data_IF_880457009418
#
_entry.id   IF_880457009418
#
_cell.length_a   1.000
_cell.length_b   1.000
_cell.length_c   1.000
_cell.angle_alpha   90.00
_cell.angle_beta   90.00
_cell.angle_gamma   90.00
#
_symmetry.space_group_name_H-M   'P 1'
#
loop_
_entity.id
_entity.type
_entity.pdbx_description
1 polymer ?
#
# COMPACT_ATOMS: atom_id res chain seq x y z
N UNK A 1 30.45 -60.11 57.21
CA UNK A 1 28.98 -60.03 57.32
C UNK A 1 28.24 -59.02 57.15
N UNK A 2 27.96 -58.17 55.82
CA UNK A 2 27.60 -57.24 55.35
C UNK A 2 27.05 -57.07 54.05
N UNK A 3 26.07 -57.70 53.75
CA UNK A 3 25.41 -57.90 52.35
C UNK A 3 25.34 -56.87 51.81
N UNK A 4 25.22 -56.44 49.89
CA UNK A 4 25.31 -55.78 49.05
C UNK A 4 23.61 -55.71 48.78
N UNK A 5 23.47 -54.60 49.03
CA UNK A 5 22.07 -54.15 48.71
C UNK A 5 21.68 -53.44 46.90
N UNK A 6 20.63 -54.32 46.41
CA UNK A 6 20.91 -53.98 44.79
C UNK A 6 19.78 -52.44 44.89
N UNK A 7 20.47 -51.90 43.87
CA UNK A 7 19.60 -50.85 43.86
C UNK A 7 17.69 -51.20 43.42
N UNK A 8 16.74 -50.46 43.96
CA UNK A 8 15.33 -50.36 42.62
C UNK A 8 15.07 -49.09 41.59
N UNK A 9 14.56 -49.49 40.81
CA UNK A 9 14.61 -48.37 40.01
C UNK A 9 13.61 -47.54 40.52
N UNK A 10 13.45 -46.02 39.82
CA UNK A 10 12.23 -45.50 39.53
C UNK A 10 11.44 -45.62 39.20
N UNK A 11 10.35 -45.05 39.31
CA UNK A 11 8.94 -45.25 37.84
C UNK A 11 9.38 -44.28 36.81
N UNK A 12 8.92 -44.37 36.06
CA UNK A 12 9.35 -44.07 34.54
C UNK A 12 7.98 -42.82 34.50
N UNK A 13 8.35 -41.52 34.35
CA UNK A 13 7.65 -40.43 34.35
C UNK A 13 7.19 -40.47 32.58
N UNK A 14 5.43 -40.81 32.33
CA UNK A 14 5.27 -40.64 31.03
C UNK A 14 5.10 -39.54 30.87
N UNK A 15 5.74 -39.02 29.67
CA UNK A 15 5.46 -37.67 29.37
C UNK A 15 4.46 -37.42 28.58
N UNK A 16 3.47 -37.26 28.89
CA UNK A 16 2.26 -36.91 28.35
C UNK A 16 2.40 -35.61 27.61
N UNK A 17 2.60 -35.67 26.83
CA UNK A 17 2.78 -34.29 25.30
C UNK A 17 1.32 -34.41 25.14
N UNK A 18 0.80 -33.19 25.50
CA UNK A 18 -0.29 -33.00 25.16
C UNK A 18 -0.42 -31.66 24.06
N UNK A 19 -0.74 -33.03 23.15
CA UNK A 19 -0.56 -31.86 21.71
C UNK A 19 -2.04 -31.11 21.67
N UNK A 20 -2.05 -29.98 22.04
CA UNK A 20 -3.21 -28.84 22.02
C UNK A 20 -3.09 -28.85 20.30
N UNK A 21 -3.73 -29.10 19.66
CA UNK A 21 -4.04 -28.37 18.04
C UNK A 21 -4.25 -26.98 18.13
N UNK A 22 -3.31 -26.60 17.34
CA UNK A 22 -2.60 -25.39 16.45
C UNK A 22 -3.44 -25.41 15.64
N UNK A 23 -5.11 -25.00 15.87
CA UNK A 23 -5.80 -24.96 14.52
C UNK A 23 -5.83 -23.53 13.51
N UNK A 24 -4.68 -24.12 12.42
CA UNK A 24 -3.86 -22.76 11.59
C UNK A 24 -4.27 -23.94 10.76
N UNK A 25 -5.38 -23.03 9.79
CA UNK A 25 -5.86 -23.51 8.39
C UNK A 25 -4.50 -23.83 7.42
N UNK A 26 -4.15 -24.90 6.57
CA UNK A 26 -2.91 -24.87 5.95
C UNK A 26 -3.11 -24.00 4.99
N UNK A 27 -2.45 -23.00 4.27
CA UNK A 27 -2.61 -22.22 3.41
C UNK A 27 -3.36 -22.59 2.37
N UNK A 28 -2.91 -23.62 1.52
CA UNK A 28 -3.71 -24.11 0.26
C UNK A 28 -5.23 -24.06 0.94
N UNK A 29 -5.77 -24.30 1.98
CA UNK A 29 -7.73 -24.17 2.58
C UNK A 29 -8.37 -22.74 2.31
N UNK A 30 -7.08 -21.55 2.07
CA UNK A 30 -7.18 -20.16 1.94
C UNK A 30 -7.56 -20.22 0.38
N UNK A 31 -6.06 -20.16 -0.07
CA UNK A 31 -5.80 -20.00 -2.11
C UNK A 31 -7.05 -20.06 -2.91
N UNK A 32 -7.41 -21.51 -2.81
CA UNK A 32 -8.31 -22.04 -3.54
C UNK A 32 -9.55 -21.18 -4.01
N UNK A 33 -10.58 -21.03 -2.62
CA UNK A 33 -11.83 -20.65 -2.56
C UNK A 33 -11.54 -18.93 -3.18
N UNK A 34 -10.78 -18.14 -2.44
CA UNK A 34 -10.38 -17.09 -3.10
C UNK A 34 -9.92 -16.25 -3.82
N UNK A 35 -8.77 -17.42 -4.77
CA UNK A 35 -9.08 -16.97 -6.09
C UNK A 35 -9.72 -17.21 -7.22
N UNK A 36 -10.28 -18.39 -7.14
CA UNK A 36 -11.83 -18.42 -7.56
C UNK A 36 -13.14 -17.50 -7.28
N UNK A 37 -13.23 -17.39 -6.54
CA UNK A 37 -13.95 -16.21 -5.90
C UNK A 37 -13.71 -14.65 -7.03
N UNK A 38 -12.42 -14.43 -6.77
CA UNK A 38 -11.78 -13.49 -7.65
C UNK A 38 -11.92 -13.44 -9.03
N UNK A 39 -11.82 -15.11 -9.66
CA UNK A 39 -11.85 -15.17 -11.26
C UNK A 39 -13.29 -14.37 -11.75
N UNK A 40 -14.25 -14.83 -10.67
CA UNK A 40 -15.26 -14.57 -10.95
C UNK A 40 -16.06 -13.13 -10.14
N UNK A 41 -15.46 -12.13 -9.72
CA UNK A 41 -15.67 -10.74 -9.23
C UNK A 41 -14.97 -9.78 -9.03
N UNK A 42 -13.36 -10.30 -9.20
CA UNK A 42 -12.94 -8.99 -9.85
C UNK A 42 -13.26 -7.84 -10.78
N UNK A 43 -13.16 -6.94 -9.83
CA UNK A 43 -13.32 -5.13 -10.47
C UNK A 43 -12.70 -5.26 -11.62
N UNK A 44 -12.63 -4.81 -12.74
CA UNK A 44 -12.32 -4.14 -14.01
C UNK A 44 -11.80 -2.68 -13.98
N UNK A 45 -10.62 -3.03 -13.70
CA UNK A 45 -9.74 -1.97 -13.47
C UNK A 45 -8.30 -1.59 -14.54
N UNK A 46 -8.22 -0.85 -14.99
CA UNK A 46 -7.49 -0.49 -16.00
C UNK A 46 -6.17 -1.13 -15.85
N UNK A 47 -5.81 -1.12 -14.69
CA UNK A 47 -4.11 -1.29 -14.56
C UNK A 47 -4.12 -3.08 -14.17
N UNK A 48 -4.93 -3.69 -13.87
CA UNK A 48 -5.14 -5.47 -14.42
C UNK A 48 -4.85 -5.84 -15.42
N UNK A 49 -5.28 -5.21 -16.77
CA UNK A 49 -5.47 -5.85 -17.97
C UNK A 49 -4.13 -5.47 -18.59
N UNK A 50 -3.33 -6.67 -19.55
CA UNK A 50 -2.35 -6.85 -19.92
C UNK A 50 -1.88 -5.66 -20.78
N UNK A 51 -2.49 -4.85 -21.00
CA UNK A 51 -2.06 -3.12 -21.89
C UNK A 51 -1.42 -2.68 -20.93
N UNK A 52 -2.05 -2.46 -19.65
CA UNK A 52 -1.33 -1.36 -18.73
C UNK A 52 0.41 -1.56 -18.85
N UNK A 53 0.73 -3.07 -19.24
CA UNK A 53 2.18 -3.09 -18.98
C UNK A 53 2.92 -2.89 -17.48
N UNK A 54 3.77 -3.06 -17.02
CA UNK A 54 4.82 -2.75 -16.04
C UNK A 54 4.66 -1.38 -15.16
N UNK A 55 4.37 -0.32 -16.18
CA UNK A 55 4.65 1.16 -16.19
C UNK A 55 3.46 1.91 -15.61
N UNK A 56 2.25 1.38 -16.29
CA UNK A 56 0.48 1.42 -15.21
C UNK A 56 0.36 0.66 -14.02
N UNK A 57 1.41 -0.33 -14.26
CA UNK A 57 0.61 -1.37 -12.58
C UNK A 57 1.70 -0.49 -11.33
N UNK A 58 3.22 0.34 -11.67
CA UNK A 58 3.56 1.39 -11.34
C UNK A 58 3.00 2.44 -10.64
N UNK A 59 2.46 3.18 -11.76
CA UNK A 59 1.44 4.74 -11.81
C UNK A 59 0.17 4.21 -10.70
N UNK A 60 -0.40 3.23 -10.90
CA UNK A 60 -1.37 2.46 -10.13
C UNK A 60 -0.40 2.38 -8.66
N UNK A 61 0.04 1.93 -8.10
CA UNK A 61 0.51 1.60 -7.06
C UNK A 61 0.78 2.63 -6.41
N UNK A 62 1.08 3.65 -7.11
CA UNK A 62 1.93 5.06 -7.05
C UNK A 62 0.45 6.12 -6.30
N UNK A 63 -0.24 5.88 -7.07
CA UNK A 63 -1.94 6.73 -6.94
C UNK A 63 -2.70 6.13 -5.85
N UNK A 64 -2.65 4.82 -5.61
CA UNK A 64 -3.68 4.01 -4.80
C UNK A 64 -3.49 3.92 -3.43
N UNK A 65 -2.00 4.34 -3.28
CA UNK A 65 -1.40 4.80 -1.53
C UNK A 65 -2.29 5.06 -0.54
N UNK A 66 -3.34 5.12 -0.10
CA UNK A 66 -4.32 6.10 0.89
C UNK A 66 -5.17 7.12 0.01
N UNK A 67 -5.31 6.61 -1.47
CA UNK A 67 -6.55 7.02 -1.86
C UNK A 67 -7.42 5.92 -3.05
N UNK A 68 -8.85 6.58 -2.62
CA UNK A 68 -9.75 5.39 -3.57
C UNK A 68 -9.88 5.40 -4.47
N UNK A 69 -10.02 4.42 -4.99
CA UNK A 69 -10.25 3.41 -6.68
C UNK A 69 -10.95 4.95 -7.22
N UNK A 70 -11.72 5.21 -6.94
CA UNK A 70 -12.77 5.88 -7.66
C UNK A 70 -12.29 7.31 -7.63
N UNK A 71 -11.15 7.40 -7.07
CA UNK A 71 -10.72 8.75 -7.20
C UNK A 71 -9.37 8.55 -7.93
N UNK A 72 -8.81 7.68 -7.81
CA UNK A 72 -7.72 7.99 -8.53
C UNK A 72 -7.34 7.45 -10.59
N UNK A 73 -9.28 6.29 -10.76
CA UNK A 73 -9.72 6.12 -11.85
C UNK A 73 -9.21 7.07 -13.08
N UNK A 74 -9.77 8.62 -12.87
CA UNK A 74 -9.64 9.70 -13.95
C UNK A 74 -8.45 10.04 -14.41
N UNK A 75 -7.61 10.41 -13.06
CA UNK A 75 -6.80 10.64 -13.26
C UNK A 75 -5.51 9.98 -13.90
N UNK A 76 -5.70 8.48 -13.34
CA UNK A 76 -5.17 7.42 -14.28
C UNK A 76 -4.86 7.64 -15.33
N UNK A 77 -5.79 7.78 -15.96
CA UNK A 77 -6.29 7.41 -17.19
C UNK A 77 -5.74 8.91 -18.31
N UNK A 78 -6.17 9.70 -17.78
CA UNK A 78 -5.39 11.16 -18.09
C UNK A 78 -3.88 11.04 -18.19
N UNK A 79 -3.03 10.43 -17.32
CA UNK A 79 -1.53 10.07 -16.86
C UNK A 79 -1.33 9.21 -17.90
N UNK A 80 -1.69 8.19 -18.11
CA UNK A 80 -0.88 7.38 -18.98
C UNK A 80 -1.23 8.03 -20.60
N UNK A 81 -2.50 8.62 -20.47
CA UNK A 81 -2.51 9.24 -22.25
C UNK A 81 -1.18 10.20 -22.29
N UNK A 82 -1.28 11.16 -21.44
CA UNK A 82 0.14 12.06 -21.51
C UNK A 82 1.05 11.32 -20.73
N UNK A 83 1.37 10.62 -20.36
CA UNK A 83 3.08 10.03 -19.95
C UNK A 83 2.47 8.33 -19.86
N UNK A 84 2.88 7.66 -21.48
CA UNK A 84 2.54 6.22 -21.77
C UNK A 84 3.57 5.49 -21.68
N UNK A 85 5.30 5.77 -21.25
CA UNK A 85 6.14 5.20 -20.84
C UNK A 85 6.72 6.12 -19.63
N UNK A 86 7.67 5.73 -18.83
CA UNK A 86 8.49 6.30 -17.66
C UNK A 86 9.26 7.24 -18.60
N UNK A 87 9.86 7.52 -19.42
CA UNK A 87 10.57 8.20 -20.37
C UNK A 87 9.99 9.63 -20.68
N UNK A 88 8.75 9.25 -21.19
CA UNK A 88 7.90 10.76 -20.98
C UNK A 88 7.51 11.69 -20.39
N UNK A 89 7.16 11.01 -18.78
CA UNK A 89 7.18 11.45 -17.87
C UNK A 89 8.63 12.63 -17.61
N UNK A 90 9.83 11.17 -17.39
CA UNK A 90 10.81 11.76 -17.37
C UNK A 90 11.93 13.18 -17.66
N UNK A 91 10.73 13.40 -18.89
CA UNK A 91 11.14 14.67 -19.70
C UNK A 91 10.36 15.74 -19.21
N UNK A 92 9.83 15.84 -18.51
CA UNK A 92 8.80 16.62 -18.01
C UNK A 92 9.67 17.61 -16.29
N UNK A 93 9.16 18.34 -16.18
CA UNK A 93 9.77 19.26 -14.78
C UNK A 93 8.78 18.69 -13.91
N UNK A 94 9.70 17.91 -12.54
CA UNK A 94 8.84 17.48 -11.71
C UNK A 94 7.22 18.22 -11.23
N UNK A 95 7.50 19.63 -11.44
CA UNK A 95 6.55 19.83 -11.15
C UNK A 95 4.68 19.86 -12.11
N UNK A 96 5.15 19.64 -12.96
CA UNK A 96 4.49 18.44 -13.87
C UNK A 96 3.47 17.04 -13.51
N UNK A 97 4.45 16.47 -12.67
CA UNK A 97 3.96 15.50 -12.39
C UNK A 97 2.96 15.55 -10.94
N UNK A 98 3.34 16.88 -10.30
CA UNK A 98 2.35 17.68 -9.51
C UNK A 98 0.86 18.02 -9.95
N UNK A 99 1.42 18.95 -10.67
CA UNK A 99 0.16 19.14 -11.58
C UNK A 99 -1.20 18.19 -12.09
N UNK A 100 -0.37 17.72 -12.35
CA UNK A 100 -0.99 16.64 -13.04
C UNK A 100 -1.93 15.23 -11.81
N UNK A 101 -0.66 15.49 -10.89
CA UNK A 101 -1.58 14.49 -9.76
C UNK A 101 -2.79 15.22 -8.95
N UNK A 102 -3.16 16.32 -9.11
CA UNK A 102 -4.42 17.05 -9.11
C UNK A 102 -4.73 16.88 -7.69
N UNK A 103 -5.80 16.72 -7.09
CA UNK A 103 -6.32 16.66 -5.65
C UNK A 103 -6.23 14.72 -5.17
N UNK A 104 -5.25 14.25 -6.00
CA UNK A 104 -5.55 12.71 -4.99
C UNK A 104 -5.09 12.78 -3.70
N UNK A 105 -4.05 13.62 -3.19
CA UNK A 105 -3.45 13.95 -2.11
C UNK A 105 -2.00 12.88 -1.72
N UNK A 106 -1.50 13.71 -1.00
CA UNK A 106 0.34 13.34 -0.86
C UNK A 106 0.73 13.44 -2.02
N UNK A 107 0.92 14.64 -2.47
CA UNK A 107 1.75 15.14 -3.70
C UNK A 107 2.98 14.55 -3.36
N UNK A 108 3.84 14.57 -2.65
CA UNK A 108 5.31 14.34 -2.43
C UNK A 108 5.13 12.55 -3.09
N UNK A 109 4.16 11.98 -3.78
CA UNK A 109 4.44 10.86 -4.41
C UNK A 109 4.31 11.18 -5.88
N UNK A 110 3.95 12.18 -6.30
CA UNK A 110 3.89 12.52 -7.91
C UNK A 110 5.72 12.66 -8.02
N UNK A 111 6.15 13.67 -7.29
CA UNK A 111 7.61 13.96 -7.04
C UNK A 111 8.39 12.46 -7.19
N UNK A 112 8.18 11.65 -6.21
CA UNK A 112 8.65 10.45 -5.75
C UNK A 112 8.33 9.44 -7.44
N UNK A 113 7.60 9.09 -7.71
CA UNK A 113 6.77 8.56 -9.23
C UNK A 113 7.47 9.24 -10.27
N UNK A 114 7.50 10.63 -10.38
CA UNK A 114 8.87 11.50 -11.41
C UNK A 114 10.18 10.89 -11.19
N UNK A 115 10.61 11.08 -10.30
CA UNK A 115 11.99 10.26 -9.88
C UNK A 115 12.49 8.94 -10.25
N UNK A 116 11.39 8.23 -9.71
CA UNK A 116 11.61 6.65 -10.64
C UNK A 116 11.42 6.64 -11.91
N UNK A 117 10.76 7.44 -12.46
CA UNK A 117 10.53 7.65 -13.79
C UNK A 117 12.15 7.99 -14.40
N UNK A 118 12.70 9.26 -14.11
CA UNK A 118 13.87 9.76 -14.49
C UNK A 118 15.28 8.02 -14.17
N UNK A 119 14.78 7.73 -12.64
CA UNK A 119 15.66 6.75 -12.66
C UNK A 119 15.50 5.77 -13.61
N UNK A 120 14.18 5.30 -13.82
CA UNK A 120 14.12 4.26 -15.29
C UNK A 120 14.89 4.38 -16.40
N UNK A 121 14.54 5.76 -17.04
CA UNK A 121 15.00 5.78 -17.89
C UNK A 121 16.41 6.13 -18.03
N UNK A 122 17.22 6.24 -17.42
CA UNK A 122 18.72 6.73 -16.52
C UNK A 122 19.42 5.49 -16.79
N UNK A 123 19.12 4.65 -15.77
CA UNK A 123 19.50 3.35 -15.28
C UNK A 123 19.13 2.25 -16.08
N UNK A 124 17.66 1.85 -16.33
CA UNK A 124 17.40 1.12 -16.93
C UNK A 124 16.28 0.83 -18.30
N UNK A 125 16.79 1.53 -18.74
CA UNK A 125 16.77 2.10 -20.46
C UNK A 125 15.32 1.88 -21.13
N UNK A 126 14.87 3.00 -19.88
CA UNK A 126 13.33 3.13 -20.08
C UNK A 126 12.72 2.58 -19.68
N UNK A 127 12.49 1.06 -19.61
CA UNK A 127 11.83 -0.16 -18.85
C UNK A 127 11.93 -0.43 -17.67
N UNK A 128 10.69 -0.63 -16.70
CA UNK A 128 10.52 -0.47 -15.58
C UNK A 128 11.29 -2.09 -15.53
N UNK A 129 12.31 -1.97 -13.61
CA UNK A 129 13.10 -2.77 -14.12
C UNK A 129 12.30 -4.15 -13.53
N UNK A 130 12.64 -5.77 -13.95
CA UNK A 130 11.97 -7.11 -13.32
C UNK A 130 12.52 -7.12 -12.47
N UNK A 131 13.58 -7.05 -11.81
CA UNK A 131 14.26 -7.61 -10.55
C UNK A 131 13.89 -6.79 -9.38
N UNK A 132 12.76 -7.32 -8.08
CA UNK A 132 12.76 -7.17 -6.54
C UNK A 132 13.65 -6.10 -6.21
N UNK A 133 14.95 -6.44 -6.76
CA UNK A 133 15.90 -5.38 -5.51
C UNK A 133 16.36 -4.11 -6.54
N UNK A 134 15.96 -4.16 -8.17
CA UNK A 134 15.69 -2.77 -9.25
C UNK A 134 15.28 -2.16 -8.54
N UNK A 135 13.81 -2.79 -8.17
CA UNK A 135 12.43 -1.92 -8.45
C UNK A 135 12.76 -1.44 -6.92
N UNK A 136 13.12 -1.95 -5.58
CA UNK A 136 13.05 -1.48 -4.26
C UNK A 136 14.48 -0.36 -4.51
N UNK A 137 15.47 -0.23 -5.29
CA UNK A 137 16.38 0.85 -5.40
C UNK A 137 16.37 2.07 -6.18
N UNK A 138 14.66 1.72 -6.87
CA UNK A 138 13.95 3.07 -7.23
C UNK A 138 13.50 4.23 -6.46
N UNK A 139 13.63 5.53 -6.58
CA UNK A 139 13.42 6.52 -5.82
C UNK A 139 11.63 6.67 -4.81
N UNK A 140 11.73 6.55 -4.06
CA UNK A 140 10.17 6.13 -3.53
C UNK A 140 9.57 5.51 -3.75
N UNK A 141 10.03 4.13 -3.97
CA UNK A 141 9.83 2.80 -3.93
C UNK A 141 10.30 1.93 -2.29
N UNK A 142 9.24 1.44 -1.09
CA UNK A 142 9.31 0.84 -0.47
C UNK A 142 9.65 -1.00 -0.83
N UNK A 143 8.88 -1.42 0.00
CA UNK A 143 9.07 -2.89 0.07
C UNK A 143 7.78 -3.32 -0.60
N UNK A 144 6.43 -2.65 0.19
CA UNK A 144 5.50 -2.94 -0.45
C UNK A 144 5.33 -2.69 -1.87
N UNK A 145 5.65 -1.06 -2.87
CA UNK A 145 5.14 -1.25 -3.93
C UNK A 145 6.07 -2.22 -4.77
N UNK A 146 7.73 -2.18 -4.44
CA UNK A 146 8.48 -3.37 -5.22
C UNK A 146 7.89 -4.55 -5.22
N UNK A 147 7.31 -4.96 -4.25
CA UNK A 147 6.39 -6.37 -3.80
C UNK A 147 5.57 -6.27 -5.29
N UNK A 148 4.40 -5.22 -4.89
CA UNK A 148 3.51 -5.49 -5.52
C UNK A 148 3.61 -5.01 -6.66
N UNK A 149 4.46 -4.46 -7.62
CA UNK A 149 4.93 -4.17 -8.71
C UNK A 149 5.62 -5.81 -9.89
N UNK A 150 6.57 -6.14 -8.55
CA UNK A 150 6.78 -7.59 -9.16
C UNK A 150 5.53 -8.19 -9.50
N UNK A 151 4.53 -8.66 -8.47
CA UNK A 151 3.94 -10.18 -8.33
C UNK A 151 2.90 -9.60 -9.27
N UNK A 152 2.22 -7.96 -9.53
CA UNK A 152 1.04 -7.85 -10.64
C UNK A 152 1.83 -7.66 -12.16
N UNK A 153 3.02 -6.87 -12.17
CA UNK A 153 3.11 -6.90 -13.41
C UNK A 153 3.92 -7.91 -14.04
N UNK A 154 4.74 -8.64 -13.40
CA UNK A 154 5.98 -9.62 -13.28
C UNK A 154 4.97 -10.96 -13.36
N UNK A 155 4.22 -11.50 -12.49
CA UNK A 155 3.76 -12.31 -11.87
C UNK A 155 4.50 -13.21 -10.84
N UNK A 156 5.22 -12.68 -10.00
CA UNK A 156 6.80 -12.98 -9.89
C UNK A 156 6.38 -13.24 -7.99
N UNK A 157 6.52 -14.29 -7.01
CA UNK A 157 6.03 -15.04 -5.90
C UNK A 157 6.81 -13.62 -5.20
N UNK A 158 6.27 -12.69 -4.55
CA UNK A 158 6.00 -11.71 -3.57
C UNK A 158 4.89 -11.51 -2.51
N UNK A 159 4.90 -11.32 -0.91
CA UNK A 159 4.04 -10.95 -0.39
C UNK A 159 3.93 -9.82 -0.32
N UNK A 160 2.80 -9.32 -0.86
CA UNK A 160 1.80 -7.79 -1.11
C UNK A 160 1.15 -7.51 0.11
N UNK A 161 1.47 -6.93 1.12
CA UNK A 161 0.98 -6.74 2.46
C UNK A 161 0.55 -5.03 2.31
N UNK A 162 -0.94 -4.81 2.01
CA UNK A 162 -1.42 -3.55 1.87
C UNK A 162 -2.03 -3.78 3.56
N UNK A 163 -3.20 -2.70 4.07
CA UNK A 163 -3.81 -2.66 4.55
C UNK A 163 -5.22 -3.77 4.94
N UNK A 164 -5.46 -3.57 3.42
CA UNK A 164 -6.51 -4.98 2.93
C UNK A 164 -6.35 -6.18 3.23
N UNK A 165 -4.89 -6.66 2.63
CA UNK A 165 -4.56 -7.81 3.19
C UNK A 165 -3.94 -8.80 4.37
N UNK A 166 -3.65 -7.22 5.01
CA UNK A 166 -3.23 -7.24 6.78
C UNK A 166 -4.50 -7.70 7.31
N UNK A 167 -5.51 -6.85 6.89
CA UNK A 167 -7.01 -7.27 7.41
C UNK A 167 -7.53 -8.47 7.20
N UNK A 168 -7.03 -8.89 6.02
CA UNK A 168 -7.62 -10.59 5.38
C UNK A 168 -6.61 -11.58 6.98
N UNK A 169 -5.53 -11.51 6.80
CA UNK A 169 -4.51 -11.77 6.96
C UNK A 169 -4.76 -12.21 8.60
N UNK A 170 -4.93 -11.56 9.66
CA UNK A 170 -5.48 -10.86 10.59
C UNK A 170 -6.53 -11.72 11.10
N UNK A 171 -7.51 -11.49 10.39
CA UNK A 171 -8.86 -11.80 10.86
C UNK A 171 -9.05 -13.47 10.33
N UNK A 172 -8.71 -13.90 9.46
CA UNK A 172 -8.50 -15.34 8.79
C UNK A 172 -7.59 -16.69 9.85
N UNK A 173 -6.47 -15.73 9.94
CA UNK A 173 -5.49 -17.17 10.41
C UNK A 173 -5.55 -16.72 11.41
N UNK A 174 -5.03 -15.21 12.38
CA UNK A 174 -4.47 -14.81 14.16
C UNK A 174 -6.06 -14.68 14.92
N UNK A 175 -7.20 -14.93 14.03
CA UNK A 175 -8.54 -14.61 14.74
C UNK A 175 -8.73 -13.32 15.26
N UNK A 176 -7.66 -12.00 15.09
CA UNK A 176 -8.01 -10.77 15.24
C UNK A 176 -8.65 -9.74 14.70
N UNK A 177 -9.42 -8.59 15.10
CA UNK A 177 -10.31 -7.95 14.14
C UNK A 177 -9.29 -6.26 13.52
N UNK A 178 -8.13 -6.61 14.18
CA UNK A 178 -7.05 -5.55 13.30
C UNK A 178 -5.95 -5.93 13.23
N UNK A 179 -5.10 -5.87 12.25
CA UNK A 179 -3.46 -6.05 12.59
C UNK A 179 -3.10 -4.80 13.39
N UNK A 180 -2.23 -4.73 14.06
CA UNK A 180 -1.02 -3.62 14.21
C UNK A 180 -1.37 -1.85 13.47
N UNK A 181 -0.97 -1.16 14.15
CA UNK A 181 -0.59 0.26 13.10
C UNK A 181 -0.16 0.09 12.34
N UNK A 182 1.15 -0.29 12.63
CA UNK A 182 2.68 -0.55 11.61
C UNK A 182 2.47 -2.17 11.51
N UNK A 183 3.31 -2.64 10.26
CA UNK A 183 3.59 -3.73 9.33
C UNK A 183 4.63 -4.06 10.41
N UNK A 184 4.43 -5.45 11.09
CA UNK A 184 5.43 -5.73 12.08
C UNK A 184 6.01 -7.00 11.47
N UNK A 185 7.27 -7.72 11.79
CA UNK A 185 8.03 -8.53 11.78
C UNK A 185 7.11 -10.67 11.44
N UNK A 186 5.94 -10.61 12.53
CA UNK A 186 5.43 -11.40 12.57
C UNK A 186 4.56 -11.15 11.64
N UNK A 187 3.79 -10.36 11.13
CA UNK A 187 2.87 -10.31 9.70
C UNK A 187 3.70 -10.34 8.34
N UNK A 188 5.06 -10.06 8.20
CA UNK A 188 5.59 -10.29 6.79
C UNK A 188 5.96 -12.38 7.07
N UNK A 189 6.05 -12.50 8.25
CA UNK A 189 6.62 -13.97 8.42
C UNK A 189 5.51 -14.47 7.90
N UNK A 190 4.02 -14.33 8.45
CA UNK A 190 2.89 -15.26 8.43
C UNK A 190 2.24 -14.66 6.61
N UNK A 191 2.56 -14.06 6.51
CA UNK A 191 2.28 -13.73 4.73
C UNK A 191 3.30 -14.43 3.86
N UNK A 192 4.49 -14.78 4.23
CA UNK A 192 5.56 -15.57 3.34
C UNK A 192 4.66 -17.20 3.39
N UNK A 193 5.06 -17.74 5.09
CA UNK A 193 4.25 -18.90 5.13
C UNK A 193 3.16 -19.32 4.69
N UNK A 194 2.21 -18.21 4.37
CA UNK A 194 1.13 -18.21 3.37
C UNK A 194 1.03 -17.79 1.80
N UNK A 195 2.38 -17.80 1.62
CA UNK A 195 2.48 -17.69 -0.09
C UNK A 195 2.81 -19.18 -1.05
N UNK A 196 2.06 -19.15 -1.72
CA UNK A 196 1.76 -20.02 -2.85
C UNK A 196 3.06 -20.34 -3.73
N UNK A 197 3.43 -21.64 -3.49
CA UNK A 197 5.05 -21.78 -4.02
C UNK A 197 5.17 -21.48 -5.27
N UNK A 198 4.38 -21.88 -6.33
CA UNK A 198 3.80 -21.83 -7.30
C UNK A 198 3.86 -19.74 -7.64
N UNK A 199 4.97 -19.34 -8.80
CA UNK A 199 4.57 -17.68 -8.78
C UNK A 199 3.42 -17.75 -9.74
N UNK A 200 2.76 -18.36 -10.18
CA UNK A 200 1.13 -17.76 -11.56
C UNK A 200 0.12 -17.66 -9.86
N UNK A 201 0.24 -18.51 -8.87
CA UNK A 201 -0.59 -18.70 -8.16
C UNK A 201 -0.54 -17.85 -6.98
N UNK A 202 0.88 -17.72 -6.97
CA UNK A 202 1.20 -16.71 -5.42
C UNK A 202 0.77 -14.79 -6.04
N UNK A 203 1.12 -14.58 -6.97
CA UNK A 203 0.70 -13.08 -7.92
C UNK A 203 -0.81 -13.43 -8.35
N UNK A 204 -1.42 -14.21 -8.60
CA UNK A 204 -2.79 -14.19 -8.24
C UNK A 204 -3.33 -14.45 -6.83
N UNK A 205 -2.95 -14.97 -5.68
CA UNK A 205 -3.33 -14.90 -4.36
C UNK A 205 -2.92 -13.61 -4.07
N UNK A 206 -2.06 -12.41 -4.05
CA UNK A 206 -1.85 -11.20 -4.40
C UNK A 206 -2.64 -10.47 -4.32
N UNK A 207 -3.40 -10.51 -5.95
CA UNK A 207 -4.49 -9.46 -6.55
C UNK A 207 -5.64 -10.16 -5.70
N UNK A 208 -6.08 -11.24 -5.55
CA UNK A 208 -7.22 -11.90 -4.77
C UNK A 208 -7.23 -11.33 -3.83
N UNK A 209 -6.37 -11.98 -2.78
CA UNK A 209 -6.42 -11.48 -1.21
C UNK A 209 -6.86 -10.48 -0.53
N UNK A 210 -6.13 -8.87 -1.64
CA UNK A 210 -6.21 -7.61 -1.65
C UNK A 210 -7.64 -7.63 -2.19
N UNK A 211 -7.76 -7.83 -3.13
CA UNK A 211 -9.35 -7.86 -3.68
C UNK A 211 -10.65 -8.34 -2.62
N UNK A 212 -10.32 -9.12 -1.85
CA UNK A 212 -11.26 -10.30 -0.81
C UNK A 212 -11.73 -8.93 0.48
N UNK A 213 -10.12 -8.26 0.21
CA UNK A 213 -10.12 -7.04 1.41
C UNK A 213 -10.76 -5.91 1.57
N UNK A 214 -10.89 -5.90 -0.04
CA UNK A 214 -11.32 -4.24 -0.22
C UNK A 214 -12.63 -4.82 -0.29
N UNK A 215 -13.08 -5.72 -0.54
CA UNK A 215 -15.20 -5.42 -1.54
C UNK A 215 -15.82 -6.54 -0.35
N UNK A 216 -14.82 -7.40 0.49
CA UNK A 216 -16.02 -8.32 1.18
C UNK A 216 -15.39 -7.61 3.08
N UNK A 217 -13.99 -8.48 3.16
CA UNK A 217 -13.53 -7.98 4.67
C UNK A 217 -13.10 -7.00 4.73
N UNK A 218 -14.21 -5.94 4.48
CA UNK A 218 -13.75 -4.88 5.42
C UNK A 218 -13.36 -4.28 6.22
N UNK A 219 -13.10 -3.32 6.66
CA UNK A 219 -12.84 -2.84 8.09
C UNK A 219 -14.22 -2.56 8.57
N UNK A 220 -14.67 -2.14 8.36
CA UNK A 220 -16.51 -1.84 8.65
C UNK A 220 -17.56 -2.36 7.93
N UNK A 221 -18.33 -3.06 8.59
CA UNK A 221 -19.60 -3.35 7.81
C UNK A 221 -19.23 -4.77 6.77
N UNK A 222 -18.30 -5.76 7.55
CA UNK A 222 -17.76 -6.52 6.43
C UNK A 222 -18.69 -7.95 6.28
N UNK A 223 -18.64 -8.43 5.13
CA UNK A 223 -19.98 -9.10 4.62
C UNK A 223 -19.63 -10.69 4.64
N UNK A 224 -19.15 -11.03 5.82
CA UNK A 224 -18.72 -12.74 6.30
C UNK A 224 -19.50 -13.45 5.69
N UNK A 225 -21.14 -13.67 5.48
CA UNK A 225 -21.66 -14.64 4.57
C UNK A 225 -21.56 -14.56 3.55
N UNK A 226 -20.76 -13.61 2.60
CA UNK A 226 -20.04 -13.77 1.08
C UNK A 226 -18.64 -14.35 1.39
N UNK A 227 -18.33 -14.28 1.93
CA UNK A 227 -16.92 -14.45 2.14
C UNK A 227 -16.20 -15.86 2.08
N UNK A 228 -15.27 -16.30 0.83
CA UNK A 228 -15.42 -17.81 0.17
C UNK A 228 -14.71 -18.24 1.30
N UNK A 229 -13.80 -17.86 1.85
CA UNK A 229 -12.98 -18.39 3.52
C UNK A 229 -13.69 -18.40 4.85
N UNK A 230 -15.16 -18.12 4.80
CA UNK A 230 -16.01 -17.69 6.18
C UNK A 230 -15.88 -19.19 6.79
N UNK A 231 -16.04 -19.95 6.41
CA UNK A 231 -15.98 -21.44 7.17
C UNK A 231 -14.35 -21.76 7.32
N UNK A 232 -13.56 -21.04 7.57
CA UNK A 232 -12.41 -21.03 7.82
C UNK A 232 -11.91 -20.01 8.88
N UNK A 233 -12.22 -19.39 8.79
CA UNK A 233 -11.91 -17.90 9.14
C UNK A 233 -11.82 -17.71 10.31
N UNK A 234 -10.78 -17.69 11.51
CA UNK A 234 -10.43 -17.58 13.45
C UNK A 234 -11.57 -17.15 13.55
N UNK A 235 -11.25 -15.71 13.04
CA UNK A 235 -11.70 -14.19 13.60
C UNK A 235 -13.53 -14.50 13.50
N UNK A 236 -13.82 -15.49 12.49
CA UNK A 236 -15.78 -15.06 12.62
C UNK A 236 -15.75 -16.54 13.19
N UNK A 237 -15.36 -17.68 13.11
CA UNK A 237 -15.56 -18.60 13.96
C UNK A 237 -15.55 -18.28 15.26
N UNK A 238 -14.67 -17.50 16.06
CA UNK A 238 -14.49 -17.16 17.26
C UNK A 238 -16.06 -16.06 17.74
N UNK A 239 -17.06 -16.10 17.02
CA UNK A 239 -18.01 -14.89 16.63
C UNK A 239 -18.08 -13.31 16.80
N UNK A 240 -16.44 -13.07 15.82
CA UNK A 240 -16.34 -12.02 15.41
C UNK A 240 -15.81 -10.59 16.78
N UNK A 241 -15.21 -11.20 17.78
CA UNK A 241 -15.00 -10.33 18.99
C UNK A 241 -14.20 -8.81 18.74
N UNK A 242 -14.64 -8.06 19.42
CA UNK A 242 -14.63 -6.52 18.90
C UNK A 242 -12.90 -6.36 19.42
N UNK A 243 -12.72 -5.42 18.68
CA UNK A 243 -10.90 -4.81 19.39
C UNK A 243 -11.31 -3.86 20.49
N UNK A 244 -10.74 -4.71 21.63
CA UNK A 244 -10.21 -4.31 22.63
C UNK A 244 -9.27 -3.14 22.52
N UNK A 245 -8.35 -2.65 21.89
CA UNK A 245 -7.19 -1.31 21.90
C UNK A 245 -8.12 -0.34 21.91
N UNK A 246 -7.35 1.15 22.37
CA UNK A 246 -7.66 2.50 22.42
C UNK A 246 -8.62 2.66 20.85
N UNK A 247 -9.48 3.32 20.65
CA UNK A 247 -10.28 3.79 19.67
C UNK A 247 -9.31 4.66 18.29
N UNK A 248 -9.47 3.59 17.20
CA UNK A 248 -8.85 4.30 15.90
C UNK A 248 -9.32 5.46 15.47
N UNK A 249 -9.47 6.37 16.11
CA UNK A 249 -9.66 7.75 15.28
C UNK A 249 -9.06 8.80 14.54
N UNK A 250 -9.48 8.97 13.12
CA UNK A 250 -9.45 10.19 11.99
C UNK A 250 -8.95 11.48 12.44
N UNK A 251 -8.32 11.86 12.29
CA UNK A 251 -8.09 13.54 12.55
C UNK A 251 -8.97 13.96 10.95
N UNK A 252 -10.18 15.07 11.46
CA UNK A 252 -10.71 15.80 10.85
C UNK A 252 -9.41 16.57 9.81
N UNK A 253 -10.39 16.91 8.48
CA UNK A 253 -9.48 17.68 7.36
C UNK A 253 -9.67 19.10 7.87
N UNK A 254 -10.76 19.45 8.23
CA UNK A 254 -11.08 21.13 8.31
C UNK A 254 -10.30 21.50 9.26
N UNK A 255 -9.82 22.82 8.79
CA UNK A 255 -8.72 23.27 9.96
C UNK A 255 -7.31 22.92 10.03
N UNK A 256 -6.97 21.98 9.38
CA UNK A 256 -5.67 21.15 9.40
C UNK A 256 -4.52 21.95 8.33
N UNK A 257 -3.43 21.72 8.63
CA UNK A 257 -2.06 22.50 7.51
C UNK A 257 -2.38 21.41 6.47
N UNK A 258 -2.99 20.23 6.55
CA UNK A 258 -3.07 19.41 5.36
C UNK A 258 -3.90 20.54 4.19
N UNK A 259 -5.12 20.82 4.71
CA UNK A 259 -6.02 21.89 3.91
C UNK A 259 -5.68 22.53 3.38
N UNK A 260 -4.74 23.67 4.32
CA UNK A 260 -4.10 24.67 3.92
C UNK A 260 -3.03 24.63 3.02
N UNK A 261 -2.23 23.85 3.04
CA UNK A 261 -1.16 23.12 2.17
C UNK A 261 -2.22 22.83 0.36
N UNK A 262 -3.04 21.97 0.68
CA UNK A 262 -3.36 21.85 -0.35
C UNK A 262 -4.32 23.12 -1.35
N UNK A 263 -4.84 23.95 -0.64
CA UNK A 263 -5.21 25.26 -1.16
C UNK A 263 -4.08 25.98 -1.56
N UNK A 264 -2.90 26.57 -1.06
CA UNK A 264 -1.77 26.53 -1.58
C UNK A 264 -1.69 26.09 -2.98
N UNK A 265 -1.36 24.73 -3.13
CA UNK A 265 -0.71 23.97 -4.46
C UNK A 265 -1.76 24.40 -5.46
N UNK A 266 -3.21 24.35 -5.18
CA UNK A 266 -3.59 24.35 -5.92
C UNK A 266 -4.01 26.09 -6.89
N UNK A 267 -3.57 27.00 -5.98
CA UNK A 267 -3.28 28.01 -7.15
C UNK A 267 -2.04 28.08 -7.55
N UNK A 268 -0.69 27.44 -7.01
CA UNK A 268 0.36 27.12 -7.89
C UNK A 268 0.48 26.22 -9.19
N UNK A 269 -0.78 25.16 -9.23
CA UNK A 269 -0.97 23.95 -10.28
C UNK A 269 -2.04 24.94 -11.49
N UNK A 270 -2.78 25.67 -10.30
CA UNK A 270 -3.62 26.55 -11.50
C UNK A 270 -2.25 27.69 -12.83
N UNK A 271 -1.27 28.06 -11.66
CA UNK A 271 -0.60 29.22 -12.35
C UNK A 271 0.41 28.65 -13.64
N UNK A 272 0.95 29.59 -14.70
CA UNK A 272 1.57 29.59 -15.68
C UNK A 272 2.83 29.71 -15.74
N UNK A 273 3.05 30.82 -14.88
CA UNK A 273 4.09 32.05 -14.23
C UNK A 273 4.26 31.67 -12.92
N UNK A 274 5.71 32.17 -12.46
CA UNK A 274 5.45 32.10 -10.61
C UNK A 274 4.54 33.08 -10.01
N UNK A 275 4.40 32.64 -9.10
CA UNK A 275 2.97 33.55 -8.36
C UNK A 275 3.54 34.01 -7.04
N UNK A 276 3.06 35.49 -7.15
CA UNK A 276 3.64 36.50 -5.96
C UNK A 276 3.08 35.96 -4.83
N UNK A 277 3.47 36.28 -3.62
CA UNK A 277 2.97 36.03 -2.22
C UNK A 277 1.45 36.47 -1.54
N UNK A 278 1.79 37.95 -2.15
CA UNK A 278 0.56 38.26 -2.09
C UNK A 278 -0.55 37.55 -2.45
N UNK A 279 -0.99 36.58 -3.46
CA UNK A 279 -1.37 36.07 -4.12
C UNK A 279 -2.08 34.71 -3.20
N UNK A 280 -0.94 34.15 -2.60
CA UNK A 280 -0.91 33.14 -1.44
C UNK A 280 -1.77 33.81 -0.06
N UNK A 281 -1.10 34.53 0.37
CA UNK A 281 -1.61 35.20 1.16
C UNK A 281 -2.97 35.20 1.34
N UNK A 282 -4.28 35.10 0.36
CA UNK A 282 -5.40 35.41 0.12
C UNK A 282 -6.17 34.24 0.56
N UNK A 283 -5.28 32.91 0.56
CA UNK A 283 -5.74 31.82 0.37
C UNK A 283 -6.49 31.17 1.28
N UNK A 284 -5.97 31.40 2.91
CA UNK A 284 -6.38 31.38 4.26
C UNK A 284 -6.18 32.31 5.38
N UNK A 285 -6.81 32.21 5.75
CA UNK A 285 -7.23 33.71 6.82
C UNK A 285 -5.85 33.90 7.60
N UNK A 286 -5.57 32.46 8.26
CA UNK A 286 -4.73 32.55 9.54
C UNK A 286 -3.83 32.89 9.06
N UNK A 287 -2.53 33.91 9.51
CA UNK A 287 -1.33 33.90 8.86
C UNK A 287 0.15 32.87 9.27
N UNK A 288 -0.06 32.65 10.46
CA UNK A 288 0.87 31.96 10.91
C UNK A 288 0.93 30.57 10.21
N UNK A 289 -0.40 29.93 10.74
CA UNK A 289 -0.92 28.24 10.10
C UNK A 289 -0.52 28.54 8.53
N UNK A 290 -0.40 29.08 7.57
CA UNK A 290 -0.20 29.49 6.19
C UNK A 290 0.89 29.67 6.05
N UNK A 291 1.82 30.63 6.52
CA UNK A 291 3.10 30.11 6.14
C UNK A 291 4.00 28.99 6.96
N UNK A 292 3.79 28.13 7.56
CA UNK A 292 4.00 27.05 8.07
C UNK A 292 3.98 26.33 7.20
N UNK A 293 2.52 26.19 6.30
CA UNK A 293 2.14 25.37 5.41
C UNK A 293 2.94 25.36 4.22
N UNK A 294 3.21 26.57 4.08
CA UNK A 294 4.16 27.46 2.77
C UNK A 294 5.21 26.83 2.58
N UNK A 295 5.91 27.04 4.18
CA UNK A 295 7.16 26.55 4.28
C UNK A 295 7.82 24.71 4.41
N UNK A 296 6.26 24.56 4.65
CA UNK A 296 6.33 22.87 4.81
C UNK A 296 6.35 22.09 3.45
N UNK A 297 5.88 23.08 2.44
CA UNK A 297 5.74 22.81 0.77
C UNK A 297 6.76 23.08 0.08
N UNK A 298 7.71 24.02 1.11
CA UNK A 298 9.16 24.38 0.28
C UNK A 298 9.83 22.97 0.56
N UNK A 299 10.05 22.53 2.31
CA UNK A 299 11.00 21.85 2.46
C UNK A 299 10.56 20.35 1.56
N UNK A 300 9.71 20.54 1.47
CA UNK A 300 8.85 19.10 0.37
C UNK A 300 9.46 18.78 -0.58
N UNK A 301 9.60 19.94 -1.24
CA UNK A 301 10.05 20.21 -2.71
C UNK A 301 8.83 20.36 -3.56
N UNK A 302 7.82 20.60 -3.11
CA UNK A 302 6.53 20.62 -3.64
C UNK A 302 6.49 22.10 -3.88
N UNK A 303 7.13 22.92 -3.78
CA UNK A 303 7.22 24.57 -3.72
C UNK A 303 8.30 25.06 -3.91
N UNK A 304 8.96 25.58 -4.82
CA UNK A 304 10.10 26.48 -5.05
C UNK A 304 10.07 28.05 -5.19
N UNK A 305 10.55 28.96 -4.09
CA UNK A 305 10.90 29.93 -3.81
C UNK A 305 11.57 30.44 -4.66
N UNK A 306 11.43 31.68 -4.92
CA UNK A 306 12.63 32.55 -6.08
C UNK A 306 12.05 34.10 -5.61
N UNK A 307 13.28 34.77 -6.04
CA UNK A 307 13.64 35.92 -5.47
C UNK A 307 12.55 37.19 -6.00
N UNK A 308 12.07 37.74 -4.82
CA UNK A 308 10.93 38.81 -5.08
C UNK A 308 9.40 38.30 -4.07
N UNK A 309 9.73 37.44 -3.19
CA UNK A 309 8.76 36.61 -3.15
C UNK A 309 7.55 36.04 -3.86
N UNK A 310 8.15 35.64 -5.40
CA UNK A 310 7.47 34.45 -6.21
C UNK A 310 7.90 32.96 -5.98
N UNK A 311 6.66 32.45 -6.45
CA UNK A 311 6.59 30.54 -5.64
C UNK A 311 6.24 30.15 -7.04
N UNK A 312 6.59 29.25 -7.29
CA UNK A 312 6.29 28.27 -8.13
C UNK A 312 6.14 26.42 -7.82
N UNK A 313 5.69 25.44 -9.12
CA UNK A 313 6.23 24.48 -9.01
C UNK A 313 7.62 23.94 -9.35
N UNK A 314 8.19 23.00 -8.46
CA UNK A 314 9.73 22.73 -9.04
C UNK A 314 10.26 22.09 -10.73
N UNK A 315 10.66 22.83 -11.11
CA UNK A 315 11.40 22.97 -12.21
C UNK A 315 12.60 21.42 -12.45
N UNK A 316 13.30 21.14 -11.81
CA UNK A 316 14.37 20.19 -11.42
C UNK A 316 14.23 19.36 -9.89
#
# INVERSE_FOLDING_TARGET
MTAPTTPTPAPAQTDDTSDAPTGRAPGGALHGPVIAWFDEHARDLPWRRPEAGPWGVMVSEFMLQQTPVNRVLPVYEQWLIRWPRPADLAKEPPGEAVRAWGRLGYPRRALRLHGAAVAITERHGGDVPTEHAQLLALPGIGEYTAAAVASFAYGQRHPVLDTNVRRVLARAVTGTQYPPNATTAAERRLARELLPEDERTASRWAAASMELGALICTAKNESCHRCPISAQCAWQLAGKPEHDGPPRRGQTYAGTDRQVRGRLLAVLREAVTPVPQSILDRVWDEPVQRARALDALVSDGLVEPLPGGLYRLPLT
#
